data_IF_371772742583
#
_entry.id   IF_371772742583
#
_cell.length_a   1.000
_cell.length_b   1.000
_cell.length_c   1.000
_cell.angle_alpha   90.00
_cell.angle_beta   90.00
_cell.angle_gamma   90.00
#
_symmetry.space_group_name_H-M   'P 1'
#
loop_
_entity.id
_entity.type
_entity.pdbx_description
1 polymer ?
#
# COMPACT_ATOMS: atom_id res chain seq x y z
N UNK A 1 -3.57 -28.23 -27.42
CA UNK A 1 -3.73 -28.20 -26.35
C UNK A 1 -3.22 -27.33 -25.33
N UNK A 2 -3.51 -26.06 -24.89
CA UNK A 2 -2.97 -24.92 -24.75
C UNK A 2 -4.03 -24.31 -23.09
N UNK A 3 -3.96 -25.38 -22.18
CA UNK A 3 -4.81 -24.95 -21.16
C UNK A 3 -3.65 -24.29 -20.28
N UNK A 4 -3.45 -23.17 -20.41
CA UNK A 4 -2.74 -22.14 -19.11
C UNK A 4 -4.25 -22.19 -18.19
N UNK A 5 -3.62 -22.74 -17.26
CA UNK A 5 -4.30 -23.02 -16.35
C UNK A 5 -4.05 -21.53 -15.00
N UNK A 6 -4.95 -20.46 -15.66
CA UNK A 6 -5.20 -19.56 -14.51
C UNK A 6 -5.69 -19.63 -13.37
N UNK A 7 -4.52 -20.43 -11.78
CA UNK A 7 -4.67 -19.95 -11.24
C UNK A 7 -5.44 -18.49 -10.56
N UNK A 8 -5.98 -18.69 -9.81
CA UNK A 8 -6.49 -17.28 -9.24
C UNK A 8 -5.24 -16.29 -9.04
N UNK A 9 -4.07 -17.04 -8.28
CA UNK A 9 -3.03 -16.31 -7.96
C UNK A 9 -2.18 -15.86 -9.26
N UNK A 10 -2.28 -15.73 -10.40
CA UNK A 10 -1.92 -15.57 -11.57
C UNK A 10 -2.05 -13.92 -11.92
N UNK A 11 -3.30 -13.88 -11.56
CA UNK A 11 -3.62 -12.19 -12.12
C UNK A 11 -3.33 -11.79 -10.89
N UNK A 12 -3.39 -11.73 -9.85
CA UNK A 12 -3.13 -10.89 -9.04
C UNK A 12 -1.51 -10.41 -8.76
N UNK A 13 -0.56 -11.70 -9.40
CA UNK A 13 0.54 -11.21 -9.59
C UNK A 13 0.64 -10.21 -10.64
N UNK A 14 0.16 -10.32 -11.81
CA UNK A 14 0.42 -9.80 -13.06
C UNK A 14 -0.16 -8.15 -12.62
N UNK A 15 -1.48 -8.43 -11.38
CA UNK A 15 -1.78 -6.76 -11.43
C UNK A 15 -1.34 -5.83 -10.81
N UNK A 16 -0.29 -6.60 -9.79
CA UNK A 16 0.80 -5.88 -8.85
C UNK A 16 1.78 -5.82 -9.40
N UNK A 17 2.62 -6.63 -10.15
CA UNK A 17 3.70 -6.23 -10.89
C UNK A 17 3.74 -4.69 -11.77
N UNK A 18 2.43 -4.94 -12.42
CA UNK A 18 2.15 -3.63 -13.65
C UNK A 18 1.85 -2.52 -12.59
N UNK A 19 1.27 -2.40 -11.27
CA UNK A 19 0.87 -1.50 -10.44
C UNK A 19 2.77 -0.72 -9.72
N UNK A 20 3.44 -2.21 -9.37
CA UNK A 20 4.66 -1.84 -9.22
C UNK A 20 5.69 -1.03 -10.14
N UNK A 21 5.47 -1.55 -11.47
CA UNK A 21 5.83 -0.37 -12.64
C UNK A 21 5.79 0.96 -12.84
N UNK A 22 4.04 0.93 -12.39
CA UNK A 22 3.81 2.33 -12.47
C UNK A 22 4.52 3.17 -11.18
N UNK A 23 4.60 2.70 -10.29
CA UNK A 23 5.01 3.46 -8.94
C UNK A 23 5.96 3.77 -8.90
N UNK A 24 6.78 3.09 -9.64
CA UNK A 24 8.47 3.54 -10.18
C UNK A 24 8.81 4.28 -11.05
N UNK A 25 8.14 4.94 -11.99
CA UNK A 25 7.46 6.14 -13.09
C UNK A 25 6.54 7.10 -12.63
N UNK A 26 5.67 7.10 -12.03
CA UNK A 26 4.94 8.08 -11.88
C UNK A 26 5.32 8.92 -10.66
N UNK A 27 5.02 10.51 -11.14
CA UNK A 27 5.41 11.46 -9.94
C UNK A 27 4.82 11.20 -8.67
N UNK A 28 5.28 10.74 -7.25
CA UNK A 28 4.44 10.61 -5.95
C UNK A 28 4.90 11.55 -4.87
N UNK A 29 5.61 12.33 -5.56
CA UNK A 29 6.26 13.84 -4.46
C UNK A 29 5.02 14.34 -3.55
N UNK A 30 3.83 14.30 -4.41
CA UNK A 30 2.36 14.53 -3.62
C UNK A 30 1.94 13.96 -2.74
N UNK A 31 2.36 12.67 -2.59
CA UNK A 31 1.96 11.69 -1.60
C UNK A 31 2.55 11.61 -0.33
N UNK A 32 4.06 11.72 -1.15
CA UNK A 32 5.22 11.25 -0.03
C UNK A 32 5.54 12.83 0.87
N UNK A 33 5.27 13.77 0.40
CA UNK A 33 5.47 14.63 1.31
C UNK A 33 4.24 15.41 2.20
N UNK A 34 3.54 14.44 2.25
CA UNK A 34 2.24 14.02 2.77
C UNK A 34 2.31 13.68 4.55
N UNK A 35 4.00 12.64 4.23
CA UNK A 35 4.21 12.17 5.77
C UNK A 35 3.36 11.00 6.10
N UNK A 36 2.23 10.88 6.29
CA UNK A 36 1.55 10.21 6.68
C UNK A 36 1.49 8.18 6.35
N UNK A 37 2.63 8.17 5.39
CA UNK A 37 3.00 6.81 5.45
C UNK A 37 4.92 6.95 5.33
N UNK A 38 5.41 5.66 6.51
CA UNK A 38 6.39 6.12 6.62
C UNK A 38 7.05 4.26 6.96
N UNK A 39 8.30 4.01 6.89
CA UNK A 39 8.99 3.22 7.68
C UNK A 39 9.40 3.44 8.86
N UNK A 40 9.27 2.80 10.01
CA UNK A 40 9.70 3.11 11.56
C UNK A 40 10.06 1.89 11.83
N UNK A 41 11.54 2.04 11.77
CA UNK A 41 12.22 0.77 12.67
C UNK A 41 11.90 -0.70 12.06
N UNK A 42 12.45 -1.33 13.27
CA UNK A 42 11.78 -2.95 13.79
C UNK A 42 11.09 -3.08 14.40
N UNK A 43 9.85 -4.46 14.35
CA UNK A 43 9.71 -5.14 15.89
C UNK A 43 10.52 -5.80 16.91
N UNK A 44 10.14 -6.36 17.78
CA UNK A 44 11.05 -7.24 18.40
C UNK A 44 11.53 -8.73 17.78
N UNK A 45 10.78 -8.69 16.84
CA UNK A 45 11.10 -10.35 16.06
C UNK A 45 12.25 -9.73 14.71
N UNK A 46 12.55 -8.07 14.68
CA UNK A 46 12.99 -8.15 13.67
C UNK A 46 12.03 -7.61 12.23
N UNK A 47 10.96 -7.38 12.12
CA UNK A 47 10.14 -7.32 11.31
C UNK A 47 9.94 -5.73 11.01
N UNK A 48 10.16 -5.18 9.48
CA UNK A 48 10.03 -3.85 9.65
C UNK A 48 8.66 -2.74 9.47
N UNK A 49 8.46 -2.19 10.29
CA UNK A 49 7.42 -1.55 11.08
C UNK A 49 7.07 -0.18 9.90
N UNK A 50 6.11 -0.35 8.98
CA UNK A 50 5.43 0.42 8.67
C UNK A 50 4.25 1.31 9.01
N UNK A 51 4.34 2.50 9.12
CA UNK A 51 3.65 3.42 10.36
C UNK A 51 2.45 4.15 9.18
N UNK A 52 1.36 4.31 9.30
CA UNK A 52 0.42 4.74 8.73
C UNK A 52 -0.03 5.64 9.28
N UNK A 53 -0.11 6.87 9.44
CA UNK A 53 -1.11 8.18 10.62
C UNK A 53 -2.55 8.58 9.44
N UNK A 54 -3.19 8.31 9.60
CA UNK A 54 -4.61 8.82 9.46
C UNK A 54 -4.85 10.40 9.51
N UNK A 55 -4.22 10.53 10.25
CA UNK A 55 -4.91 12.03 10.61
C UNK A 55 -4.37 13.17 9.53
N UNK A 56 -3.18 12.48 9.02
CA UNK A 56 -2.54 13.11 7.92
C UNK A 56 -3.02 12.98 6.75
N UNK A 57 -3.57 11.44 6.61
CA UNK A 57 -4.38 11.28 5.26
C UNK A 57 -5.66 11.76 5.01
N UNK A 58 -5.22 13.22 3.65
CA UNK A 58 -6.52 14.26 3.44
C UNK A 58 -6.86 13.38 2.34
N UNK A 59 -8.09 12.37 2.31
CA UNK A 59 -8.57 11.47 1.84
C UNK A 59 -9.57 11.74 0.41
N UNK A 60 -10.02 13.11 0.99
CA UNK A 60 -10.82 13.75 -0.11
C UNK A 60 -10.11 15.03 -0.97
N UNK A 61 -9.00 15.28 -0.83
CA UNK A 61 -7.64 16.15 -1.61
C UNK A 61 -6.56 15.35 -2.43
N UNK A 62 -6.61 13.65 -1.78
CA UNK A 62 -5.47 13.19 -2.29
C UNK A 62 -5.66 12.11 -3.32
N UNK A 63 -4.97 12.00 -3.82
CA UNK A 63 -5.12 11.21 -5.43
C UNK A 63 -4.90 9.79 -4.88
N UNK A 64 -6.12 8.80 -4.99
CA UNK A 64 -6.19 7.43 -4.10
C UNK A 64 -5.05 6.39 -4.76
N UNK A 65 -5.39 6.44 -6.52
CA UNK A 65 -4.37 5.66 -7.28
C UNK A 65 -2.58 5.98 -7.09
N UNK A 66 -2.77 7.30 -6.97
CA UNK A 66 -0.94 8.07 -6.34
C UNK A 66 -0.84 7.35 -4.62
N UNK A 67 -2.11 7.57 -4.52
CA UNK A 67 -1.42 6.79 -2.61
C UNK A 67 -1.55 5.70 -2.59
N UNK A 68 -1.94 4.38 -3.47
CA UNK A 68 -1.67 2.94 -4.11
C UNK A 68 -0.51 2.52 -4.46
N UNK A 69 -0.38 3.64 -5.36
CA UNK A 69 1.22 3.21 -6.18
C UNK A 69 2.19 3.71 -5.07
N UNK A 70 2.12 4.83 -3.97
CA UNK A 70 3.33 4.82 -3.05
C UNK A 70 3.30 3.66 -2.20
N UNK A 71 1.90 3.08 -1.56
CA UNK A 71 2.16 2.06 -0.82
C UNK A 71 2.60 0.79 -1.60
N UNK A 72 2.27 0.64 -2.56
CA UNK A 72 3.45 -0.47 -3.45
C UNK A 72 4.85 -0.38 -3.28
N UNK A 73 5.76 1.23 -4.07
CA UNK A 73 6.36 1.51 -3.85
C UNK A 73 7.12 1.27 -2.61
N UNK A 74 6.83 1.82 -1.34
CA UNK A 74 7.20 1.34 -0.26
C UNK A 74 7.41 -0.03 0.62
N UNK A 75 6.23 -0.50 0.28
CA UNK A 75 6.24 -1.66 0.79
C UNK A 75 6.92 -2.56 -0.23
N UNK A 76 7.40 -3.05 -1.48
CA UNK A 76 7.96 -3.60 -2.47
C UNK A 76 9.66 -4.37 -1.48
N UNK A 77 10.16 -3.94 -1.24
CA UNK A 77 11.39 -4.12 -0.62
C UNK A 77 10.96 -5.23 0.18
N UNK A 78 10.10 -4.92 1.81
CA UNK A 78 9.15 -5.43 2.48
C UNK A 78 8.16 -6.90 2.05
N UNK A 79 7.67 -6.85 1.66
CA UNK A 79 7.15 -7.90 1.15
C UNK A 79 7.42 -8.85 0.21
N UNK A 80 9.41 -9.42 0.23
CA UNK A 80 10.02 -10.29 0.08
C UNK A 80 10.13 -11.24 1.33
N UNK A 81 9.76 -10.28 2.90
CA UNK A 81 10.23 -10.78 3.94
C UNK A 81 8.99 -10.36 5.25
N UNK A 82 8.24 -10.85 6.11
CA UNK A 82 7.93 -10.14 7.15
C UNK A 82 7.67 -9.07 7.57
N UNK A 83 6.45 -8.36 7.51
CA UNK A 83 6.19 -6.95 7.93
C UNK A 83 5.52 -6.82 8.58
N UNK A 84 5.25 -5.33 9.36
CA UNK A 84 4.17 -4.78 10.20
C UNK A 84 3.66 -3.91 9.91
N UNK A 85 2.33 -3.34 9.24
CA UNK A 85 1.74 -1.96 9.51
C UNK A 85 0.85 -1.73 10.28
N UNK A 86 1.12 -0.54 10.83
CA UNK A 86 1.02 0.10 12.05
C UNK A 86 -0.09 1.49 11.85
N UNK A 87 -0.88 0.98 11.86
CA UNK A 87 -2.58 2.28 11.35
C UNK A 87 -2.58 2.92 12.73
N UNK A 88 -2.48 4.60 12.39
CA UNK A 88 -2.37 4.91 13.81
C UNK A 88 -4.15 6.09 13.59
N UNK A 89 -4.65 6.19 14.31
CA UNK A 89 -6.25 6.27 13.98
C UNK A 89 -6.17 8.41 14.96
N UNK A 90 -5.99 8.59 15.39
CA UNK A 90 -5.53 9.43 16.44
C UNK A 90 -5.97 10.88 15.28
N UNK A 91 -6.63 11.66 15.72
CA UNK A 91 -7.10 12.55 15.57
C UNK A 91 -8.12 12.55 14.23
N UNK A 92 -8.00 11.35 13.23
CA UNK A 92 -8.98 10.85 12.34
C UNK A 92 -10.23 11.67 12.56
N UNK A 93 -11.30 12.28 11.32
CA UNK A 93 -12.20 12.42 11.24
C UNK A 93 -13.09 12.07 9.67
N UNK A 94 -14.02 11.66 9.20
CA UNK A 94 -14.85 11.36 8.75
C UNK A 94 -14.36 11.84 7.17
N UNK A 95 -13.82 13.42 7.10
CA UNK A 95 -13.00 13.46 5.68
C UNK A 95 -11.47 12.94 5.52
N UNK A 96 -11.04 11.78 6.56
CA UNK A 96 -9.83 10.82 6.32
C UNK A 96 -9.95 9.70 6.47
N UNK A 97 -10.89 9.23 6.62
CA UNK A 97 -11.06 8.02 6.35
C UNK A 97 -11.06 7.29 5.30
N UNK A 98 -10.35 6.47 5.01
CA UNK A 98 -9.91 5.87 3.53
C UNK A 98 -11.64 4.89 3.71
N UNK A 99 -12.25 5.02 2.08
CA UNK A 99 -13.56 4.05 2.40
C UNK A 99 -13.02 2.49 1.96
N UNK A 100 -13.87 1.65 3.26
CA UNK A 100 -13.65 0.52 3.26
C UNK A 100 -13.31 0.13 1.72
N UNK A 101 -13.93 0.27 0.49
CA UNK A 101 -14.02 0.52 -0.63
C UNK A 101 -12.46 -0.02 -1.13
N UNK A 102 -11.75 0.99 -1.12
CA UNK A 102 -10.36 1.21 -1.45
C UNK A 102 -9.35 0.53 -0.32
N UNK A 103 -9.62 0.24 1.19
CA UNK A 103 -8.97 -0.53 1.96
C UNK A 103 -8.98 -2.05 1.04
N UNK A 104 -10.15 -2.53 1.39
CA UNK A 104 -10.43 -4.00 0.06
C UNK A 104 -9.45 -3.64 -0.83
N UNK A 105 -9.59 -2.80 -1.62
CA UNK A 105 -8.78 -2.82 -2.87
C UNK A 105 -6.94 -2.83 -2.81
N UNK A 106 -6.93 -1.64 -1.57
CA UNK A 106 -5.07 -2.49 -1.16
C UNK A 106 -4.65 -3.45 -1.01
N UNK A 107 -6.27 -4.17 -0.28
CA UNK A 107 -5.80 -6.02 0.86
C UNK A 107 -5.53 -6.33 -0.97
N UNK A 108 -6.66 -6.38 -1.59
CA UNK A 108 -6.65 -7.44 -3.06
C UNK A 108 -5.27 -7.24 -3.84
N UNK A 109 -4.35 -6.41 -3.63
CA UNK A 109 -3.67 -6.11 -4.49
C UNK A 109 -2.33 -6.38 -4.31
N UNK A 110 -1.97 -6.16 -2.65
CA UNK A 110 -0.80 -6.40 -2.22
C UNK A 110 -0.97 -8.30 -1.85
N UNK A 111 0.15 -8.74 -2.54
CA UNK A 111 1.04 -10.19 -2.43
C UNK A 111 0.45 -10.58 -1.04
N UNK A 112 -0.11 -11.28 -0.47
CA UNK A 112 -0.13 -11.52 0.95
C UNK A 112 0.53 -13.36 0.52
N UNK A 113 1.43 -13.67 1.41
CA UNK A 113 1.84 -15.18 1.58
C UNK A 113 0.61 -15.73 3.04
#
# INVERSE_FOLDING_TARGET
MHSLFLTPYGNSIIRYERLLRRAKTEDLSEVSGIGCLYQSGVDRFGRPVVVFVGKWFPFRHINLDKALLYLIYLLDPLVKGDYVIAYFHTLTSSPNHPSFAWLREVYNVLPYK
#
